data_IF_244849378694
#
_entry.id   IF_244849378694
#
_cell.length_a   1.000
_cell.length_b   1.000
_cell.length_c   1.000
_cell.angle_alpha   90.00
_cell.angle_beta   90.00
_cell.angle_gamma   90.00
#
_symmetry.space_group_name_H-M   'P 1'
#
loop_
_entity.id
_entity.type
_entity.pdbx_description
1 polymer ?
#
# COMPACT_ATOMS: atom_id res chain seq x y z
N UNK A 1 5.51 -2.54 73.91
CA UNK A 1 4.20 -2.35 73.23
C UNK A 1 4.60 -1.59 71.56
N UNK A 2 5.07 -2.22 71.23
CA UNK A 2 5.42 -1.77 69.15
C UNK A 2 5.35 -3.59 68.59
N UNK A 3 4.96 -2.45 67.43
CA UNK A 3 4.92 -3.44 66.05
C UNK A 3 3.35 -4.46 65.98
N UNK A 4 2.63 -3.69 64.78
CA UNK A 4 1.67 -4.23 64.18
C UNK A 4 2.32 -4.80 62.81
N UNK A 5 2.65 -5.98 62.36
CA UNK A 5 2.77 -6.47 60.79
C UNK A 5 1.60 -7.35 60.41
N UNK A 6 1.03 -5.80 59.05
CA UNK A 6 -0.39 -6.79 58.63
C UNK A 6 0.80 -7.79 57.47
N UNK A 7 0.29 -8.48 57.23
CA UNK A 7 0.90 -9.32 56.24
C UNK A 7 -0.22 -9.25 54.77
N UNK A 8 0.27 -8.57 53.81
CA UNK A 8 -1.14 -8.12 52.67
C UNK A 8 -0.47 -9.98 51.73
N UNK A 9 -1.76 -10.38 51.62
CA UNK A 9 -1.38 -11.46 50.60
C UNK A 9 -2.11 -10.97 49.20
N UNK A 10 -0.96 -10.53 48.54
CA UNK A 10 -1.14 -10.91 47.02
C UNK A 10 -0.82 -12.36 46.46
N UNK A 11 -2.40 -12.53 45.79
CA UNK A 11 -2.89 -13.49 44.74
C UNK A 11 -2.34 -13.56 43.36
N UNK A 12 -0.89 -13.84 43.37
CA UNK A 12 -0.21 -14.37 41.91
C UNK A 12 -1.10 -15.04 41.09
N UNK A 13 -1.87 -15.17 40.50
CA UNK A 13 -2.15 -16.12 39.58
C UNK A 13 -1.52 -16.21 38.37
N UNK A 14 -0.55 -17.25 38.49
CA UNK A 14 -0.01 -17.58 37.46
C UNK A 14 -0.91 -18.04 36.37
N UNK A 15 -0.90 -17.33 35.08
CA UNK A 15 -1.31 -18.53 33.99
C UNK A 15 -0.58 -18.53 32.93
N UNK A 16 -0.35 -20.38 33.71
CA UNK A 16 0.03 -21.27 33.36
C UNK A 16 -0.48 -21.88 31.94
N UNK A 17 -0.45 -21.40 31.25
CA UNK A 17 -1.38 -21.99 29.42
C UNK A 17 -0.42 -23.40 29.29
N UNK A 18 -0.95 -24.11 29.49
CA UNK A 18 -0.21 -25.29 28.98
C UNK A 18 0.21 -25.25 27.71
N UNK A 19 1.78 -25.47 27.38
CA UNK A 19 1.98 -25.76 25.84
C UNK A 19 1.20 -26.79 25.12
N UNK A 20 0.77 -27.57 25.56
CA UNK A 20 -0.30 -28.44 25.20
C UNK A 20 -1.92 -28.10 24.48
N UNK A 21 -1.92 -26.70 24.93
CA UNK A 21 -3.22 -26.31 24.66
C UNK A 21 -3.18 -25.69 23.14
N UNK A 22 -1.81 -24.71 23.48
CA UNK A 22 -1.64 -24.24 22.00
C UNK A 22 -1.27 -24.98 20.74
N UNK A 23 -0.38 -26.41 20.80
CA UNK A 23 -0.13 -27.28 19.67
C UNK A 23 -1.42 -27.67 19.46
N UNK A 24 -2.46 -28.05 20.76
CA UNK A 24 -4.02 -28.85 19.87
C UNK A 24 -4.34 -27.40 18.78
N UNK A 25 -4.54 -26.15 19.40
CA UNK A 25 -5.47 -25.17 18.91
C UNK A 25 -4.26 -24.96 17.49
N UNK A 26 -3.28 -24.53 17.74
CA UNK A 26 -2.27 -25.15 15.76
C UNK A 26 -3.06 -25.88 14.99
N UNK A 27 -2.71 -27.35 15.72
CA UNK A 27 -3.13 -28.67 14.61
C UNK A 27 -4.94 -28.30 14.08
N UNK A 28 -5.23 -27.60 15.08
CA UNK A 28 -7.00 -27.43 14.24
C UNK A 28 -6.63 -26.24 13.36
N UNK A 29 -6.55 -24.99 13.73
CA UNK A 29 -6.10 -24.08 12.25
C UNK A 29 -5.27 -24.52 11.33
N UNK A 30 -4.54 -25.81 11.34
CA UNK A 30 -4.14 -26.04 10.06
C UNK A 30 -4.79 -27.20 9.70
N UNK A 31 -5.52 -27.72 9.83
CA UNK A 31 -7.04 -28.82 9.50
C UNK A 31 -7.80 -28.15 8.90
N UNK A 32 -8.29 -26.84 9.43
CA UNK A 32 -8.84 -26.35 8.77
C UNK A 32 -9.06 -25.68 7.70
N UNK A 33 -7.43 -24.73 7.53
CA UNK A 33 -6.86 -24.02 6.96
C UNK A 33 -6.77 -25.08 5.39
N UNK A 34 -6.45 -26.51 5.90
CA UNK A 34 -6.35 -27.35 4.63
C UNK A 34 -7.78 -27.83 3.89
N UNK A 35 -8.59 -28.02 4.70
CA UNK A 35 -10.18 -28.48 4.13
C UNK A 35 -10.51 -26.81 3.87
N UNK A 36 -9.95 -25.84 3.90
CA UNK A 36 -10.52 -24.37 3.47
C UNK A 36 -9.74 -24.55 1.67
N UNK A 37 -8.80 -24.77 1.72
CA UNK A 37 -7.99 -24.92 0.58
C UNK A 37 -8.43 -25.64 -0.04
N UNK A 38 -9.16 -27.29 0.00
CA UNK A 38 -9.30 -28.45 -0.53
C UNK A 38 -10.65 -27.86 -1.39
N UNK A 39 -11.41 -27.47 -0.38
CA UNK A 39 -12.95 -26.71 -0.77
C UNK A 39 -12.82 -25.66 -1.89
N UNK A 40 -11.55 -24.44 -1.33
CA UNK A 40 -11.51 -23.73 -2.60
C UNK A 40 -10.84 -24.34 -4.20
N UNK A 41 -10.17 -25.20 -4.19
CA UNK A 41 -9.91 -26.29 -5.06
C UNK A 41 -11.01 -26.84 -5.87
N UNK A 42 -11.71 -27.42 -5.62
CA UNK A 42 -13.10 -27.68 -5.78
C UNK A 42 -13.83 -26.69 -6.67
N UNK A 43 -13.89 -25.42 -5.81
CA UNK A 43 -14.52 -24.29 -6.74
C UNK A 43 -13.45 -24.13 -7.80
N UNK A 44 -12.75 -23.62 -7.68
CA UNK A 44 -11.89 -23.57 -9.15
C UNK A 44 -11.81 -24.38 -10.19
N UNK A 45 -12.15 -25.55 -9.66
CA UNK A 45 -12.46 -26.43 -11.18
C UNK A 45 -14.12 -26.29 -11.47
N UNK A 46 -14.59 -26.27 -10.70
CA UNK A 46 -16.22 -25.85 -10.91
C UNK A 46 -16.46 -24.26 -11.69
N UNK A 47 -15.56 -23.64 -11.24
CA UNK A 47 -15.42 -22.41 -11.89
C UNK A 47 -14.72 -22.73 -13.54
N UNK A 48 -13.80 -23.42 -13.76
CA UNK A 48 -13.27 -23.87 -14.87
C UNK A 48 -14.11 -24.51 -15.94
N UNK A 49 -14.66 -25.58 -15.20
CA UNK A 49 -15.69 -26.13 -16.24
C UNK A 49 -16.57 -25.24 -16.80
N UNK A 50 -17.12 -24.54 -15.86
CA UNK A 50 -18.32 -23.27 -16.22
C UNK A 50 -17.78 -22.42 -17.40
N UNK A 51 -16.49 -21.84 -17.14
CA UNK A 51 -15.64 -21.01 -18.10
C UNK A 51 -15.50 -21.78 -19.96
N UNK A 52 -14.87 -23.22 -19.64
CA UNK A 52 -15.12 -23.89 -20.55
C UNK A 52 -16.03 -24.24 -21.28
N UNK A 53 -17.70 -24.06 -20.81
CA UNK A 53 -18.77 -24.36 -21.59
C UNK A 53 -19.51 -22.95 -22.13
N UNK A 54 -18.97 -22.17 -21.02
CA UNK A 54 -19.01 -20.59 -21.69
C UNK A 54 -18.25 -20.10 -23.00
N UNK A 55 -17.11 -20.66 -23.66
CA UNK A 55 -16.30 -20.38 -24.04
C UNK A 55 -16.63 -20.75 -25.73
N UNK A 56 -16.87 -22.67 -25.34
CA UNK A 56 -17.26 -23.53 -26.38
C UNK A 56 -18.87 -22.71 -27.01
N UNK A 57 -19.74 -21.84 -26.19
CA UNK A 57 -20.89 -21.73 -26.78
C UNK A 57 -21.20 -20.42 -27.32
N UNK A 58 -19.91 -19.56 -26.75
CA UNK A 58 -19.76 -17.86 -27.25
C UNK A 58 -18.33 -17.49 -28.12
N UNK A 59 -17.42 -19.12 -27.73
CA UNK A 59 -16.18 -18.34 -28.75
C UNK A 59 -15.79 -17.25 -28.21
N UNK A 60 -15.67 -16.98 -26.62
CA UNK A 60 -14.77 -15.98 -26.56
C UNK A 60 -15.09 -16.60 -24.60
N UNK A 61 -13.96 -16.07 -24.21
CA UNK A 61 -13.96 -15.71 -22.49
C UNK A 61 -15.17 -14.97 -21.92
N UNK A 62 -15.63 -15.01 -20.87
CA UNK A 62 -16.89 -14.29 -20.08
C UNK A 62 -16.08 -12.87 -19.97
N UNK A 63 -16.59 -11.50 -20.01
CA UNK A 63 -16.51 -10.28 -19.95
C UNK A 63 -15.73 -10.74 -18.30
N UNK A 64 -16.68 -11.32 -17.15
CA UNK A 64 -16.75 -11.28 -15.82
C UNK A 64 -17.43 -12.66 -15.35
N UNK A 65 -17.07 -13.04 -14.43
CA UNK A 65 -16.94 -14.22 -13.50
C UNK A 65 -19.10 -14.67 -13.30
N UNK A 66 -19.54 -13.36 -13.18
CA UNK A 66 -20.81 -13.37 -13.00
C UNK A 66 -21.39 -13.56 -14.06
N UNK A 67 -20.94 -13.78 -15.47
CA UNK A 67 -21.27 -13.58 -16.79
C UNK A 67 -21.68 -15.55 -16.64
N UNK A 68 -21.17 -16.65 -16.22
CA UNK A 68 -21.01 -17.52 -16.02
C UNK A 68 -22.74 -17.90 -14.89
N UNK A 69 -23.29 -16.48 -14.57
CA UNK A 69 -24.48 -17.17 -13.54
C UNK A 69 -25.86 -16.76 -13.78
N UNK A 70 -26.32 -17.36 -14.03
CA UNK A 70 -26.78 -18.87 -13.24
C UNK A 70 -26.62 -20.00 -14.40
N UNK A 71 -26.65 -19.31 -15.75
CA UNK A 71 -26.61 -20.58 -17.30
C UNK A 71 -25.71 -21.41 -17.34
N UNK A 72 -24.46 -21.23 -16.80
CA UNK A 72 -23.00 -21.93 -16.75
C UNK A 72 -22.57 -22.29 -15.57
N UNK A 73 -23.17 -21.56 -14.09
CA UNK A 73 -22.53 -21.89 -12.91
C UNK A 73 -23.56 -21.25 -12.20
N UNK A 74 -25.02 -22.53 -11.99
CA UNK A 74 -26.23 -22.25 -11.17
C UNK A 74 -25.86 -22.28 -9.84
N UNK A 75 -24.85 -22.49 -9.26
CA UNK A 75 -24.50 -22.59 -7.74
C UNK A 75 -23.65 -21.30 -7.40
N UNK A 76 -23.90 -20.21 -7.13
CA UNK A 76 -23.71 -18.98 -7.20
C UNK A 76 -22.38 -19.00 -5.47
N UNK A 77 -22.65 -20.05 -5.12
CA UNK A 77 -21.98 -20.45 -3.78
C UNK A 77 -20.19 -20.32 -4.15
N UNK A 78 -20.17 -21.38 -5.56
CA UNK A 78 -18.87 -21.26 -5.98
C UNK A 78 -17.81 -20.29 -6.15
N UNK A 79 -18.43 -19.04 -6.06
CA UNK A 79 -18.26 -18.00 -6.86
C UNK A 79 -17.68 -17.48 -5.23
N UNK A 80 -17.65 -17.59 -3.94
CA UNK A 80 -17.15 -17.34 -2.67
C UNK A 80 -16.25 -18.60 -2.36
N UNK A 81 -14.95 -18.06 -1.89
CA UNK A 81 -13.93 -19.15 -1.21
C UNK A 81 -14.24 -19.51 0.03
N UNK A 82 -13.68 -20.42 0.71
CA UNK A 82 -14.40 -20.64 2.23
C UNK A 82 -14.11 -20.29 2.91
N UNK A 83 -12.94 -19.54 2.80
CA UNK A 83 -12.11 -18.16 3.81
C UNK A 83 -13.16 -17.21 3.81
N UNK A 84 -13.54 -16.35 2.74
CA UNK A 84 -14.45 -15.62 2.54
C UNK A 84 -15.28 -15.60 3.38
N UNK A 85 -16.45 -16.76 2.96
CA UNK A 85 -17.05 -17.37 3.89
C UNK A 85 -17.28 -17.83 5.26
N UNK A 86 -16.27 -17.60 5.80
CA UNK A 86 -16.00 -17.70 7.35
C UNK A 86 -15.62 -16.41 7.68
N UNK A 87 -14.54 -15.18 6.76
CA UNK A 87 -14.39 -14.04 7.25
C UNK A 87 -14.83 -12.95 6.80
N UNK A 88 -15.53 -12.96 6.11
CA UNK A 88 -16.08 -11.77 5.54
C UNK A 88 -14.63 -10.92 4.07
N UNK A 89 -13.59 -11.69 4.12
CA UNK A 89 -12.13 -11.14 3.49
C UNK A 89 -12.65 -11.51 2.43
N UNK A 90 -12.30 -10.29 1.18
CA UNK A 90 -12.10 -10.56 -0.17
C UNK A 90 -10.47 -9.71 -0.44
N UNK A 91 -10.32 -10.26 -1.81
CA UNK A 91 -8.81 -9.65 -2.61
C UNK A 91 -9.19 -9.41 -3.69
N UNK A 92 -9.97 -8.36 -4.17
CA UNK A 92 -10.05 -8.23 -5.34
C UNK A 92 -8.89 -6.79 -6.47
N UNK A 93 -8.04 -6.32 -5.33
CA UNK A 93 -7.21 -5.46 -5.54
C UNK A 93 -8.34 -3.87 -7.33
N UNK A 94 -9.38 -3.88 -6.44
CA UNK A 94 -10.13 -3.05 -7.49
C UNK A 94 -10.20 -3.36 -8.38
N UNK A 95 -10.47 -4.53 -9.36
CA UNK A 95 -11.11 -5.22 -10.12
C UNK A 95 -12.29 -6.22 -9.19
N UNK A 96 -13.35 -5.34 -9.43
CA UNK A 96 -14.38 -5.86 -8.67
C UNK A 96 -16.11 -6.13 -10.00
N UNK A 97 -16.46 -7.21 -10.07
CA UNK A 97 -17.03 -8.03 -10.99
C UNK A 97 -18.53 -6.93 -10.47
N UNK A 98 -19.22 -6.19 -11.71
CA UNK A 98 -20.10 -5.50 -11.58
C UNK A 98 -21.22 -5.85 -11.16
N UNK A 99 -21.51 -7.33 -11.52
CA UNK A 99 -22.95 -8.19 -11.24
C UNK A 99 -22.68 -9.12 -10.25
N UNK A 100 -22.00 -9.33 -10.03
CA UNK A 100 -22.13 -10.58 -8.52
C UNK A 100 -20.64 -10.88 -7.58
N UNK A 101 -21.09 -9.88 -6.38
CA UNK A 101 -20.05 -10.40 -5.44
C UNK A 101 -19.23 -11.79 -5.44
N UNK A 102 -17.62 -12.15 -6.12
CA UNK A 102 -17.09 -13.10 -5.94
C UNK A 102 -15.59 -13.08 -5.44
N UNK A 103 -14.90 -14.00 -4.48
CA UNK A 103 -13.83 -13.94 -4.12
C UNK A 103 -12.47 -13.98 -5.15
N UNK A 104 -12.92 -14.40 -6.50
CA UNK A 104 -11.75 -14.67 -6.26
C UNK A 104 -11.28 -13.88 -7.96
N UNK A 105 -9.94 -13.24 -7.85
CA UNK A 105 -9.58 -12.29 -9.36
C UNK A 105 -9.22 -13.18 -10.37
N UNK A 106 -10.73 -12.73 -11.49
CA UNK A 106 -10.52 -13.24 -12.51
C UNK A 106 -9.12 -12.10 -13.94
N UNK A 107 -8.32 -12.50 -14.18
CA UNK A 107 -6.98 -11.77 -14.57
C UNK A 107 -7.61 -11.64 -16.38
N UNK A 108 -8.52 -12.40 -16.63
CA UNK A 108 -8.69 -12.68 -18.07
C UNK A 108 -10.47 -11.61 -18.07
N UNK A 109 -10.84 -10.97 -16.99
CA UNK A 109 -11.75 -9.52 -17.02
C UNK A 109 -11.10 -8.63 -17.80
N UNK A 110 -12.45 -8.38 -19.17
CA UNK A 110 -12.62 -7.30 -19.88
C UNK A 110 -12.77 -6.00 -19.23
N UNK A 111 -11.73 -5.61 -18.54
CA UNK A 111 -11.85 -4.44 -17.55
C UNK A 111 -9.82 -3.67 -17.99
N UNK A 112 -10.11 -2.52 -17.79
CA UNK A 112 -9.02 -1.53 -17.75
C UNK A 112 -8.05 -2.18 -16.62
N UNK A 113 -6.87 -2.75 -16.89
CA UNK A 113 -5.63 -3.17 -15.87
C UNK A 113 -5.24 -2.20 -14.86
N UNK A 114 -5.52 -0.52 -15.05
CA UNK A 114 -5.41 0.48 -14.63
C UNK A 114 -5.26 -0.11 -13.11
N UNK A 115 -6.22 -0.44 -12.23
CA UNK A 115 -6.47 -0.65 -10.83
C UNK A 115 -5.43 -2.03 -10.45
N UNK A 116 -4.75 -2.64 -11.59
CA UNK A 116 -3.64 -3.77 -11.01
C UNK A 116 -2.21 -2.98 -11.38
N UNK A 117 -2.28 -2.93 -12.42
CA UNK A 117 -1.17 -1.97 -12.91
C UNK A 117 -1.09 -0.97 -14.10
N UNK A 118 0.29 -0.47 -13.70
CA UNK A 118 0.16 0.98 -14.82
C UNK A 118 0.09 1.15 -16.41
N UNK A 119 -1.08 0.62 -16.69
CA UNK A 119 -1.38 -0.13 -18.49
C UNK A 119 -2.24 0.94 -18.88
N UNK A 120 -3.12 2.40 -18.36
CA UNK A 120 -4.04 2.51 -18.37
C UNK A 120 -5.17 2.38 -19.15
N UNK A 121 -5.66 2.10 -20.75
CA UNK A 121 -6.37 1.59 -21.25
C UNK A 121 -6.30 0.38 -22.14
N UNK A 122 -5.52 -0.20 -21.73
CA UNK A 122 -4.53 -1.63 -21.73
C UNK A 122 -5.62 -2.94 -21.18
N UNK A 123 -6.42 -3.36 -21.54
CA UNK A 123 -7.31 -4.69 -21.08
C UNK A 123 -6.71 -5.60 -20.53
N UNK A 124 -7.03 -6.35 -19.41
CA UNK A 124 -6.47 -6.89 -18.81
C UNK A 124 -6.39 -8.54 -19.68
N UNK A 125 -7.53 -8.76 -20.04
CA UNK A 125 -7.50 -9.86 -21.50
C UNK A 125 -6.82 -9.51 -22.43
N UNK A 126 -6.48 -8.49 -22.77
CA UNK A 126 -5.52 -8.04 -24.09
C UNK A 126 -4.19 -8.41 -23.41
N UNK A 127 -3.64 -8.39 -22.58
CA UNK A 127 -2.28 -8.44 -21.48
C UNK A 127 -2.15 -9.87 -21.26
N UNK A 128 -2.98 -10.33 -20.50
CA UNK A 128 -2.95 -11.52 -20.40
C UNK A 128 -3.12 -13.01 -21.27
N UNK A 129 -3.22 -12.59 -23.10
CA UNK A 129 -2.95 -13.41 -23.85
C UNK A 129 -1.63 -12.94 -24.54
N UNK A 130 -1.07 -11.45 -24.40
CA UNK A 130 -0.06 -11.51 -24.54
C UNK A 130 1.08 -12.27 -23.88
N UNK A 131 0.83 -12.37 -22.15
CA UNK A 131 2.22 -12.86 -21.55
C UNK A 131 1.50 -14.52 -21.74
N UNK A 132 0.64 -15.39 -22.36
CA UNK A 132 0.35 -16.79 -22.74
C UNK A 132 1.43 -16.91 -24.30
N UNK A 133 1.71 -15.93 -24.78
CA UNK A 133 2.11 -15.78 -26.02
C UNK A 133 3.65 -16.52 -25.75
N UNK A 134 4.44 -15.64 -24.87
CA UNK A 134 5.73 -15.79 -24.08
C UNK A 134 5.85 -17.51 -23.01
N UNK A 135 4.62 -17.50 -21.99
CA UNK A 135 4.92 -18.37 -21.00
C UNK A 135 4.23 -19.66 -21.69
N UNK A 136 2.67 -19.38 -22.35
CA UNK A 136 1.92 -20.68 -22.77
C UNK A 136 0.83 -20.54 -21.64
N UNK A 137 0.03 -21.98 -21.19
CA UNK A 137 -1.13 -21.82 -20.83
C UNK A 137 -1.34 -21.64 -19.28
N UNK A 138 0.17 -21.68 -18.79
CA UNK A 138 -0.11 -21.53 -17.34
C UNK A 138 -0.38 -20.53 -16.96
N UNK A 139 -0.21 -19.11 -17.55
CA UNK A 139 -0.83 -18.04 -17.31
C UNK A 139 -2.08 -18.07 -16.30
N UNK A 140 -1.85 -17.54 -15.02
CA UNK A 140 -3.14 -17.79 -14.26
C UNK A 140 -4.56 -17.04 -14.81
N UNK A 141 -5.62 -17.78 -14.27
CA UNK A 141 -7.09 -17.42 -15.51
C UNK A 141 -7.91 -16.93 -14.17
N UNK A 142 -7.35 -17.48 -13.12
CA UNK A 142 -8.35 -17.60 -11.99
C UNK A 142 -7.58 -17.35 -10.69
N UNK A 143 -7.77 -16.56 -9.70
CA UNK A 143 -6.60 -16.36 -8.99
C UNK A 143 -7.31 -15.99 -6.94
N UNK A 144 -7.43 -17.05 -6.52
CA UNK A 144 -7.79 -17.07 -5.12
C UNK A 144 -6.46 -16.44 -3.71
N UNK A 145 -6.60 -15.39 -3.71
CA UNK A 145 -5.39 -14.71 -2.74
C UNK A 145 -5.70 -14.72 -1.20
N UNK A 146 -6.65 -15.83 -0.34
CA UNK A 146 -7.17 -16.01 0.54
C UNK A 146 -6.39 -16.87 1.35
N UNK A 147 -5.54 -17.66 0.37
CA UNK A 147 -4.52 -18.83 0.78
C UNK A 147 -3.28 -17.83 1.16
N UNK A 148 -2.46 -18.78 2.25
CA UNK A 148 -1.40 -18.06 2.18
C UNK A 148 -0.58 -18.29 1.48
N UNK A 149 -0.27 -19.70 0.50
CA UNK A 149 -0.26 -19.44 -0.84
C UNK A 149 -1.07 -19.13 -1.42
N UNK A 150 -1.09 -18.42 -2.86
CA UNK A 150 -1.87 -18.15 -3.56
C UNK A 150 -2.47 -19.28 -5.03
N UNK A 151 -3.88 -19.55 -4.77
CA UNK A 151 -4.39 -20.63 -5.90
C UNK A 151 -4.58 -20.20 -6.89
N UNK A 152 -3.47 -20.51 -7.67
CA UNK A 152 -3.82 -20.01 -9.53
C UNK A 152 -5.05 -21.22 -10.30
N UNK A 153 -5.46 -20.96 -10.98
CA UNK A 153 -6.09 -21.80 -12.28
C UNK A 153 -5.45 -20.97 -13.13
N UNK A 154 -4.85 -21.93 -13.73
CA UNK A 154 -4.11 -21.27 -15.05
C UNK A 154 -5.13 -21.93 -16.31
N UNK A 155 -4.82 -21.19 -17.83
CA UNK A 155 -5.32 -21.42 -18.85
C UNK A 155 -5.88 -22.57 -19.21
N UNK A 156 -5.21 -23.67 -18.87
CA UNK A 156 -5.02 -24.89 -19.11
C UNK A 156 -5.84 -25.92 -18.02
N UNK A 157 -6.50 -25.12 -17.06
CA UNK A 157 -6.77 -25.81 -16.10
C UNK A 157 -6.42 -26.34 -15.15
N UNK A 158 -4.61 -26.88 -15.24
CA UNK A 158 -4.33 -26.75 -14.02
C UNK A 158 -4.29 -25.87 -12.83
N UNK A 159 -4.00 -26.17 -11.69
CA UNK A 159 -4.38 -25.76 -10.46
C UNK A 159 -3.02 -25.77 -9.34
N UNK A 160 -1.93 -24.59 -9.45
CA UNK A 160 -1.20 -24.55 -8.68
C UNK A 160 -0.77 -23.41 -7.81
N UNK A 161 0.27 -23.80 -6.99
CA UNK A 161 0.47 -22.48 -5.75
C UNK A 161 1.39 -21.53 -5.80
N UNK A 162 1.44 -20.01 -6.15
CA UNK A 162 2.79 -19.35 -6.14
C UNK A 162 2.62 -18.41 -5.24
N UNK A 163 3.25 -17.55 -4.42
CA UNK A 163 3.25 -15.85 -4.29
C UNK A 163 2.60 -15.10 -5.24
N UNK A 164 2.70 -13.82 -4.16
CA UNK A 164 2.17 -12.54 -5.26
C UNK A 164 2.04 -12.72 -6.66
N UNK A 165 3.65 -12.60 -7.17
CA UNK A 165 3.91 -12.67 -8.64
C UNK A 165 4.40 -14.01 -9.10
N UNK A 166 3.05 -14.79 -9.68
CA UNK A 166 3.49 -16.21 -10.33
C UNK A 166 4.69 -16.30 -11.08
N UNK A 167 5.12 -14.93 -11.78
CA UNK A 167 5.99 -15.03 -12.82
C UNK A 167 7.06 -15.02 -12.29
N UNK A 168 7.74 -15.00 -11.16
CA UNK A 168 8.66 -16.01 -10.36
C UNK A 168 9.11 -17.32 -9.88
N UNK A 169 7.79 -18.14 -10.93
CA UNK A 169 7.88 -19.63 -11.03
C UNK A 169 8.95 -19.62 -12.66
N UNK A 170 8.97 -18.89 -13.18
CA UNK A 170 10.38 -19.04 -14.57
C UNK A 170 11.58 -18.71 -14.38
N UNK A 171 12.32 -19.44 -14.40
CA UNK A 171 13.84 -18.85 -14.18
C UNK A 171 14.36 -18.81 -15.33
N UNK A 172 14.08 -18.84 -16.66
CA UNK A 172 14.31 -18.76 -17.82
C UNK A 172 13.65 -17.14 -18.49
N UNK A 173 12.65 -17.22 -18.32
CA UNK A 173 11.88 -16.06 -18.68
C UNK A 173 12.14 -14.84 -17.89
N UNK A 174 12.62 -13.70 -18.71
CA UNK A 174 12.70 -12.19 -17.22
C UNK A 174 11.06 -12.26 -16.99
N UNK A 175 10.84 -11.98 -16.26
CA UNK A 175 9.55 -11.07 -16.10
C UNK A 175 9.25 -9.79 -16.13
N UNK A 176 10.69 -9.03 -16.18
CA UNK A 176 10.60 -8.19 -17.57
C UNK A 176 9.84 -8.36 -18.72
N UNK A 177 9.76 -9.43 -19.53
CA UNK A 177 9.68 -9.95 -20.78
C UNK A 177 7.72 -9.98 -21.09
N UNK A 178 7.18 -10.37 -19.75
CA UNK A 178 5.71 -10.91 -19.07
C UNK A 178 5.29 -8.82 -19.12
N UNK A 179 6.01 -7.83 -18.85
CA UNK A 179 5.35 -6.72 -18.44
C UNK A 179 4.68 -6.03 -20.05
N UNK A 180 3.48 -5.26 -19.30
CA UNK A 180 3.15 -4.70 -20.34
C UNK A 180 3.83 -3.79 -21.61
N UNK A 181 5.21 -3.04 -20.87
CA UNK A 181 5.65 -2.31 -21.08
C UNK A 181 6.76 -3.03 -22.55
N UNK A 182 6.93 -4.13 -22.48
CA UNK A 182 7.73 -5.06 -23.41
C UNK A 182 6.56 -5.32 -24.35
N UNK A 183 5.65 -5.96 -23.32
CA UNK A 183 4.64 -6.96 -24.46
C UNK A 183 3.73 -6.03 -25.61
N UNK A 184 3.59 -4.73 -24.95
CA UNK A 184 2.71 -3.48 -25.68
C UNK A 184 3.80 -2.60 -26.84
N UNK A 185 5.20 -2.52 -26.03
CA UNK A 185 6.24 -1.89 -26.93
C UNK A 185 5.82 -0.44 -27.44
N UNK A 186 5.95 0.10 -28.11
CA UNK A 186 5.41 1.17 -28.86
C UNK A 186 4.67 1.83 -28.59
N UNK A 187 3.62 0.55 -28.71
CA UNK A 187 1.44 0.93 -28.34
C UNK A 187 1.51 0.99 -26.92
N UNK A 188 2.49 0.66 -26.03
CA UNK A 188 2.57 0.93 -24.81
C UNK A 188 2.08 1.91 -24.54
N UNK A 189 3.39 3.47 -25.12
CA UNK A 189 2.90 4.63 -24.30
C UNK A 189 1.53 5.05 -24.84
N UNK A 190 1.39 4.93 -26.24
CA UNK A 190 0.06 5.17 -26.73
C UNK A 190 -1.03 4.86 -25.36
N UNK A 191 -1.19 3.79 -25.57
CA UNK A 191 -2.29 3.06 -24.69
C UNK A 191 -2.38 3.16 -23.50
N UNK A 192 -1.21 3.17 -22.80
CA UNK A 192 -0.75 3.55 -21.28
C UNK A 192 -1.00 5.17 -21.33
N UNK A 193 -0.99 5.81 -22.01
CA UNK A 193 -0.68 7.57 -21.89
C UNK A 193 -1.74 8.03 -22.74
N UNK A 194 -3.26 8.66 -22.32
CA UNK A 194 -3.47 9.98 -22.23
C UNK A 194 -2.87 10.96 -21.65
N UNK A 195 -1.63 11.63 -22.02
CA UNK A 195 -0.61 12.31 -20.58
C UNK A 195 0.95 12.02 -21.07
N UNK A 196 1.66 12.40 -21.36
CA UNK A 196 2.75 12.30 -21.47
C UNK A 196 4.19 12.72 -20.87
N UNK A 197 5.21 12.29 -20.92
CA UNK A 197 6.70 12.98 -19.83
C UNK A 197 7.42 11.88 -19.53
N UNK A 198 8.53 11.00 -19.89
CA UNK A 198 9.73 11.18 -19.30
C UNK A 198 9.86 9.88 -18.65
N UNK A 199 10.42 8.97 -18.52
CA UNK A 199 10.94 8.16 -17.86
C UNK A 199 11.48 8.12 -16.40
N UNK A 200 10.43 7.34 -15.32
CA UNK A 200 10.72 7.83 -13.90
C UNK A 200 9.58 6.73 -13.14
N UNK A 201 9.57 6.11 -12.06
CA UNK A 201 8.92 5.62 -11.38
C UNK A 201 7.15 5.53 -11.45
N UNK A 202 6.39 4.84 -11.79
CA UNK A 202 5.14 4.94 -12.01
C UNK A 202 4.05 6.10 -11.01
N UNK A 203 3.63 6.92 -12.21
CA UNK A 203 2.79 7.70 -11.12
C UNK A 203 1.80 7.72 -10.21
N UNK A 204 2.01 7.94 -8.70
CA UNK A 204 1.14 6.75 -7.56
C UNK A 204 -0.69 6.85 -8.22
N UNK A 205 -1.15 6.44 -8.06
CA UNK A 205 -2.74 6.28 -8.01
C UNK A 205 -2.75 6.82 -6.81
N UNK A 206 -3.77 8.07 -6.77
CA UNK A 206 -3.84 8.45 -5.38
C UNK A 206 -5.24 9.53 -5.72
N UNK A 207 -6.19 9.23 -4.61
CA UNK A 207 -7.82 9.86 -5.15
C UNK A 207 -7.63 11.76 -6.11
N UNK A 208 -8.55 12.17 -6.61
CA UNK A 208 -8.62 13.37 -7.08
C UNK A 208 -8.33 14.60 -6.16
N UNK A 209 -8.10 15.48 -6.05
CA UNK A 209 -7.86 16.63 -5.43
C UNK A 209 -9.06 17.16 -4.84
N UNK A 210 -9.74 17.39 -3.96
CA UNK A 210 -11.02 17.92 -2.95
C UNK A 210 -11.53 19.03 -3.87
N UNK A 211 -12.49 19.43 -4.21
CA UNK A 211 -13.09 21.03 -4.59
C UNK A 211 -13.01 21.91 -3.52
N UNK A 212 -13.37 21.13 -2.21
CA UNK A 212 -13.21 21.74 -1.03
C UNK A 212 -11.96 22.06 -0.32
N UNK A 213 -10.76 21.36 -1.15
CA UNK A 213 -9.53 21.96 -0.60
C UNK A 213 -9.07 23.26 -1.04
N UNK A 214 -8.68 24.10 0.07
CA UNK A 214 -8.45 25.55 0.21
C UNK A 214 -6.59 25.51 -0.91
N UNK A 215 -6.29 27.05 -1.12
CA UNK A 215 -5.02 27.02 -1.57
C UNK A 215 -4.24 26.97 -0.10
N UNK A 216 -4.46 26.69 1.11
CA UNK A 216 -3.60 27.10 2.02
C UNK A 216 -3.38 25.41 2.00
N UNK A 217 -3.87 24.45 1.68
CA UNK A 217 -3.70 22.54 1.89
C UNK A 217 -2.61 22.75 0.23
N UNK A 218 -1.64 22.71 0.86
CA UNK A 218 -0.65 22.60 0.08
C UNK A 218 -0.23 21.10 -1.34
N UNK A 219 -0.76 21.52 -2.74
CA UNK A 219 -1.08 20.51 -3.65
C UNK A 219 0.14 20.01 -4.24
N UNK A 220 0.60 18.62 -3.29
CA UNK A 220 1.51 17.82 -3.69
C UNK A 220 1.37 16.84 -4.74
N UNK A 221 0.30 17.31 -5.87
CA UNK A 221 0.09 16.04 -6.64
C UNK A 221 1.52 15.73 -7.36
N UNK A 222 1.83 16.53 -7.99
CA UNK A 222 2.92 17.03 -8.98
C UNK A 222 4.25 15.99 -7.99
N UNK A 223 4.84 16.28 -7.27
CA UNK A 223 5.58 15.82 -6.08
C UNK A 223 5.86 14.53 -5.59
N UNK A 224 4.50 13.72 -5.68
CA UNK A 224 4.10 12.76 -4.89
C UNK A 224 4.99 11.35 -5.63
N UNK A 225 5.88 10.98 -5.23
CA UNK A 225 6.72 9.49 -5.76
C UNK A 225 6.11 8.30 -5.10
N UNK A 226 5.44 8.55 -3.91
CA UNK A 226 4.53 7.00 -3.44
C UNK A 226 3.26 7.40 -3.59
N UNK A 227 2.60 5.73 -3.19
CA UNK A 227 1.09 5.91 -3.00
C UNK A 227 0.68 5.57 -1.55
N UNK A 228 -0.03 6.06 -0.74
CA UNK A 228 -0.88 5.32 0.09
C UNK A 228 -1.08 4.06 0.10
N UNK A 229 -1.85 3.26 -0.89
CA UNK A 229 -2.50 1.94 -0.78
C UNK A 229 -1.44 1.04 -1.21
N UNK A 230 -0.38 1.34 -1.91
CA UNK A 230 0.85 -0.13 -1.87
C UNK A 230 2.18 0.55 -1.15
N UNK A 231 2.89 -0.38 -0.84
CA UNK A 231 4.35 -0.74 -0.62
C UNK A 231 5.12 0.38 -1.14
N UNK A 232 5.43 1.32 -0.84
CA UNK A 232 7.20 1.99 -1.47
C UNK A 232 8.33 1.77 -0.84
N UNK A 233 8.40 1.61 0.12
CA UNK A 233 9.76 0.60 0.52
C UNK A 233 9.83 -0.79 0.13
N UNK A 234 10.89 -1.01 0.03
CA UNK A 234 11.26 -1.94 -0.16
C UNK A 234 11.18 -3.03 0.28
N UNK A 235 10.44 -4.37 0.39
CA UNK A 235 10.37 -5.14 1.02
C UNK A 235 11.89 -6.23 1.25
N UNK A 236 12.17 -6.91 2.63
CA UNK A 236 13.16 -7.63 2.55
C UNK A 236 12.72 -9.10 1.84
N UNK A 237 13.58 -9.67 1.28
CA UNK A 237 13.19 -10.85 0.75
C UNK A 237 12.24 -12.04 1.59
N UNK A 238 11.04 -11.91 1.05
CA UNK A 238 9.65 -12.84 1.44
C UNK A 238 9.68 -12.42 2.75
N UNK A 239 9.21 -10.75 2.72
CA UNK A 239 8.28 -10.46 3.66
C UNK A 239 7.19 -9.19 2.52
N UNK A 240 6.27 -8.89 3.40
CA UNK A 240 5.64 -8.32 2.73
C UNK A 240 5.70 -6.78 2.95
N UNK A 241 5.72 -5.70 1.91
CA UNK A 241 5.97 -4.37 1.80
C UNK A 241 5.12 -3.79 2.89
N UNK A 242 5.23 -2.70 3.12
CA UNK A 242 3.81 -2.32 4.20
C UNK A 242 3.37 -0.87 3.58
N UNK A 243 2.39 -0.31 3.54
CA UNK A 243 1.47 0.57 3.16
C UNK A 243 0.92 1.93 3.93
N UNK A 244 0.49 2.72 3.54
CA UNK A 244 -0.66 3.31 4.15
C UNK A 244 -1.87 3.58 3.76
N UNK A 245 -2.39 2.51 3.64
CA UNK A 245 -3.81 2.23 2.81
C UNK A 245 -4.92 2.73 4.44
N UNK A 246 -5.03 1.93 5.37
CA UNK A 246 -6.15 2.24 6.36
C UNK A 246 -5.84 4.01 6.42
N UNK A 247 -5.10 5.03 6.06
CA UNK A 247 -4.83 6.45 6.78
C UNK A 247 -5.99 6.65 5.25
N UNK A 248 -7.31 7.78 6.20
CA UNK A 248 -8.22 8.25 5.51
C UNK A 248 -7.49 9.00 4.61
N UNK A 249 -8.03 8.77 3.15
CA UNK A 249 -7.36 10.02 1.84
C UNK A 249 -8.48 10.93 1.72
N UNK A 250 -8.19 11.73 1.28
CA UNK A 250 -8.71 13.29 0.48
C UNK A 250 -8.63 14.34 1.67
N UNK A 251 -9.62 15.21 1.91
CA UNK A 251 -9.46 16.37 2.92
C UNK A 251 -9.78 15.82 4.01
N UNK A 252 -8.75 15.99 5.23
CA UNK A 252 -8.72 15.06 6.59
C UNK A 252 -8.23 16.03 7.37
N UNK A 253 -9.00 16.00 8.68
CA UNK A 253 -8.45 16.92 9.97
C UNK A 253 -7.93 15.50 10.83
N UNK A 254 -6.23 15.84 11.07
CA UNK A 254 -5.24 15.65 11.66
C UNK A 254 -4.77 16.78 13.08
N UNK A 255 -5.01 15.89 14.74
CA UNK A 255 -4.47 16.88 15.30
C UNK A 255 -4.95 18.49 15.43
N UNK A 256 -6.29 18.68 15.20
CA UNK A 256 -6.69 19.97 14.67
C UNK A 256 -6.68 20.72 13.41
N UNK A 257 -5.61 19.77 12.48
CA UNK A 257 -5.56 20.83 11.07
C UNK A 257 -6.14 20.00 10.27
N UNK A 258 -6.49 20.91 9.05
CA UNK A 258 -7.34 19.97 7.77
C UNK A 258 -5.44 19.75 6.78
N UNK A 259 -5.77 18.36 6.15
CA UNK A 259 -4.81 18.65 5.33
C UNK A 259 -5.51 17.46 3.85
N UNK A 260 -4.58 17.80 3.02
CA UNK A 260 -4.93 17.44 1.61
C UNK A 260 -3.85 16.28 1.82
N UNK A 261 -4.53 14.90 1.89
CA UNK A 261 -3.94 13.38 1.96
C UNK A 261 -4.27 12.86 0.93
N UNK A 262 -3.55 12.64 -0.25
CA UNK A 262 -3.52 11.67 -1.29
C UNK A 262 -2.18 10.83 -1.79
N UNK A 263 -0.96 11.17 -1.70
CA UNK A 263 -0.19 10.77 -1.81
C UNK A 263 1.07 10.77 -0.97
N UNK A 264 2.26 10.60 -0.76
CA UNK A 264 3.45 10.69 -0.07
C UNK A 264 4.92 10.84 -0.67
N UNK A 265 5.22 11.86 0.11
CA UNK A 265 6.92 12.37 -1.02
C UNK A 265 7.67 12.09 -0.11
N UNK A 266 8.46 11.07 -0.73
CA UNK A 266 9.84 10.13 0.18
C UNK A 266 10.77 10.52 -0.15
N UNK A 267 11.76 10.95 0.44
CA UNK A 267 13.09 11.66 -0.14
C UNK A 267 14.00 10.00 0.39
N UNK A 268 15.74 10.36 -0.03
CA UNK A 268 16.45 9.15 0.59
C UNK A 268 16.91 9.21 1.73
N UNK A 269 17.24 8.50 1.61
CA UNK A 269 18.00 7.66 3.40
C UNK A 269 19.03 6.79 3.11
N UNK A 270 20.03 6.14 3.79
CA UNK A 270 21.20 5.56 3.33
C UNK A 270 20.49 4.13 3.15
N UNK A 271 19.54 3.62 4.85
CA UNK A 271 19.26 2.11 4.73
C UNK A 271 17.64 2.30 3.82
N UNK A 272 17.09 3.47 3.19
CA UNK A 272 16.33 2.97 2.52
C UNK A 272 16.87 2.43 0.89
N UNK A 273 18.00 3.20 0.60
CA UNK A 273 19.17 3.08 -0.34
C UNK A 273 19.70 1.53 -0.18
N UNK A 274 20.53 1.46 0.69
CA UNK A 274 20.50 -0.41 0.96
C UNK A 274 19.42 -1.51 0.90
N UNK A 275 18.55 -1.01 0.73
CA UNK A 275 17.82 -1.54 0.84
C UNK A 275 16.67 -1.92 -0.70
N UNK A 276 17.56 -1.12 -1.03
CA UNK A 276 17.52 -1.12 -2.96
C UNK A 276 16.08 0.17 -3.80
N UNK A 277 15.84 0.95 -2.47
CA UNK A 277 15.19 2.29 -2.64
C UNK A 277 15.15 3.09 -3.59
N UNK A 278 15.30 3.68 -4.52
CA UNK A 278 15.81 4.93 -5.52
C UNK A 278 14.85 6.01 -5.61
N UNK A 279 14.90 6.75 -4.34
CA UNK A 279 14.03 8.09 -4.22
C UNK A 279 15.07 9.01 -4.25
N UNK A 280 15.18 10.33 -4.63
CA UNK A 280 16.08 11.43 -4.81
C UNK A 280 16.45 12.08 -3.05
N UNK A 281 17.49 12.77 -3.14
CA UNK A 281 17.62 13.19 -2.18
C UNK A 281 17.25 14.72 -1.93
N UNK A 282 16.90 15.34 -3.07
CA UNK A 282 15.71 16.28 -2.70
C UNK A 282 14.50 16.71 -3.59
N UNK A 283 13.42 17.05 -2.85
CA UNK A 283 12.65 17.92 -3.78
C UNK A 283 12.19 19.24 -3.79
N UNK A 284 12.35 19.55 -5.07
CA UNK A 284 12.72 21.56 -5.31
C UNK A 284 11.03 21.89 -5.32
N UNK A 285 11.33 23.21 -4.95
CA UNK A 285 10.08 24.04 -5.79
C UNK A 285 8.68 23.45 -5.60
N UNK A 286 7.90 22.74 -4.40
CA UNK A 286 6.54 22.76 -3.83
C UNK A 286 6.05 24.27 -3.68
N UNK A 287 4.97 24.44 -4.69
CA UNK A 287 4.32 25.92 -4.51
C UNK A 287 3.71 25.95 -3.43
N UNK A 288 3.89 27.11 -2.83
CA UNK A 288 2.61 27.37 -1.75
C UNK A 288 2.07 29.30 -1.94
N UNK A 289 3.29 29.95 -2.63
CA UNK A 289 2.40 31.67 -3.07
C UNK A 289 2.14 32.08 -2.36
N UNK A 290 2.50 32.13 -0.80
CA UNK A 290 1.10 32.59 0.07
C UNK A 290 2.12 32.85 1.32
N UNK A 291 1.41 33.91 2.25
CA UNK A 291 2.21 34.46 3.05
C UNK A 291 1.12 33.67 4.05
N UNK A 292 1.44 33.16 5.77
CA UNK A 292 1.56 32.61 6.50
C UNK A 292 2.26 32.60 7.62
N UNK A 293 1.23 32.76 9.18
CA UNK A 293 2.20 32.69 10.23
C UNK A 293 2.65 31.11 10.69
N UNK A 294 1.94 29.92 10.42
CA UNK A 294 2.67 28.88 10.71
C UNK A 294 2.55 27.87 9.26
N UNK A 295 3.49 26.62 9.69
CA UNK A 295 3.33 25.57 8.63
C UNK A 295 2.88 24.16 9.43
N UNK A 296 2.34 23.25 8.57
CA UNK A 296 1.57 22.29 9.59
C UNK A 296 2.52 20.94 8.58
N UNK A 297 2.82 19.91 8.76
CA UNK A 297 3.40 19.13 7.99
C UNK A 297 2.64 17.97 8.53
N UNK A 298 2.68 17.27 8.09
CA UNK A 298 1.81 15.47 7.89
C UNK A 298 3.36 14.73 7.57
N UNK A 299 3.89 14.50 8.35
CA UNK A 299 5.23 13.17 8.31
C UNK A 299 5.72 12.01 9.37
N UNK A 300 6.52 11.33 8.52
CA UNK A 300 7.46 10.38 9.28
C UNK A 300 8.43 10.20 8.82
N UNK A 301 9.14 9.00 9.62
CA UNK A 301 10.02 8.73 8.61
C UNK A 301 10.54 7.09 8.51
N UNK A 302 11.02 6.41 7.60
CA UNK A 302 11.21 4.82 7.73
C UNK A 302 12.92 4.62 8.12
N UNK A 303 13.26 3.51 9.42
CA UNK A 303 14.52 3.46 10.13
C UNK A 303 14.76 4.23 10.94
N UNK A 304 15.22 3.94 12.15
CA UNK A 304 15.61 4.69 13.18
C UNK A 304 17.19 4.70 13.13
N UNK A 305 17.50 6.19 13.47
CA UNK A 305 19.00 6.61 13.66
C UNK A 305 18.93 7.19 15.53
N UNK A 306 19.98 7.43 16.20
CA UNK A 306 19.84 8.11 17.43
C UNK A 306 19.18 9.72 17.48
N UNK A 307 18.40 9.63 18.55
CA UNK A 307 17.83 11.04 18.96
C UNK A 307 18.84 12.07 18.70
N UNK A 308 17.87 13.02 18.30
CA UNK A 308 18.95 14.29 18.14
C UNK A 308 20.14 14.64 16.63
N UNK A 309 19.56 13.28 15.97
CA UNK A 309 20.48 13.34 14.38
C UNK A 309 19.25 14.02 13.88
N UNK A 310 20.26 14.95 13.08
CA UNK A 310 19.13 16.04 11.64
C UNK A 310 18.75 14.35 10.38
N UNK A 311 17.53 14.51 10.15
CA UNK A 311 17.94 13.19 9.03
C UNK A 311 17.03 13.90 7.71
N UNK A 312 16.52 15.10 7.84
CA UNK A 312 16.19 16.64 6.77
C UNK A 312 15.48 17.61 7.26
N UNK A 313 14.92 18.35 6.60
CA UNK A 313 15.03 19.59 6.34
C UNK A 313 13.35 20.61 5.04
N UNK A 314 12.89 21.23 5.54
CA UNK A 314 12.36 21.88 4.61
C UNK A 314 12.41 23.51 4.48
N UNK A 315 13.39 23.81 3.56
CA UNK A 315 13.53 24.74 3.00
C UNK A 315 12.76 25.97 2.82
N UNK A 316 12.41 26.98 3.11
CA UNK A 316 11.38 27.54 2.61
C UNK A 316 12.33 28.95 1.78
N UNK A 317 11.86 28.89 0.51
CA UNK A 317 12.26 30.06 -0.43
C UNK A 317 10.83 31.27 -0.06
N UNK A 318 11.53 32.90 -0.41
CA UNK A 318 10.34 33.55 -0.54
C UNK A 318 10.86 34.14 -1.39
N UNK A 319 9.72 35.16 -1.96
CA UNK A 319 9.28 35.62 -2.74
C UNK A 319 10.55 37.00 -3.09
N UNK A 320 11.49 37.48 -1.87
CA UNK A 320 12.21 38.39 -2.10
C UNK A 320 13.78 37.95 -2.33
N UNK A 321 13.79 36.61 -2.32
CA UNK A 321 15.16 35.97 -2.52
C UNK A 321 15.69 34.96 -1.24
N UNK A 322 15.01 35.43 0.14
CA UNK A 322 15.86 35.03 0.96
C UNK A 322 15.79 33.57 1.18
N UNK A 323 16.04 32.79 2.19
CA UNK A 323 15.58 31.30 2.37
C UNK A 323 15.35 30.97 4.04
N UNK A 324 14.96 30.14 4.61
CA UNK A 324 14.80 30.19 6.10
C UNK A 324 15.23 28.43 5.86
N UNK A 325 15.44 27.79 7.15
CA UNK A 325 15.37 26.05 7.44
C UNK A 325 14.61 25.61 8.35
N UNK A 326 13.58 24.85 8.30
CA UNK A 326 12.86 24.30 9.17
C UNK A 326 13.66 22.69 9.40
N UNK A 327 14.83 22.42 10.64
CA UNK A 327 15.09 20.65 10.49
C UNK A 327 14.02 20.01 10.85
N UNK A 328 14.03 18.81 10.33
CA UNK A 328 13.49 17.62 10.83
C UNK A 328 14.36 16.85 11.83
N UNK A 329 14.52 16.84 12.83
CA UNK A 329 15.54 15.93 13.45
C UNK A 329 14.57 14.94 14.50
N UNK A 330 15.22 13.99 14.23
CA UNK A 330 14.79 12.64 14.81
C UNK A 330 14.96 12.32 16.16
N UNK A 331 13.75 11.78 16.72
CA UNK A 331 12.73 11.69 18.27
C UNK A 331 12.21 13.34 18.43
N UNK A 332 13.02 14.48 17.75
CA UNK A 332 12.12 15.40 18.09
C UNK A 332 10.82 15.53 17.30
N UNK A 333 10.61 15.67 15.72
CA UNK A 333 9.64 15.85 15.32
C UNK A 333 8.57 14.50 14.90
N UNK A 334 9.84 13.65 14.28
CA UNK A 334 9.31 12.38 13.79
C UNK A 334 10.34 11.39 14.22
N UNK A 335 9.63 10.10 14.32
CA UNK A 335 10.08 8.81 14.55
C UNK A 335 9.74 7.77 13.78
N UNK A 336 10.51 6.69 13.50
CA UNK A 336 10.33 5.56 12.98
C UNK A 336 8.84 5.46 12.67
N UNK A 337 8.34 5.05 11.86
CA UNK A 337 6.53 4.29 11.85
C UNK A 337 6.31 3.88 12.22
N UNK A 338 7.51 2.46 12.28
CA UNK A 338 7.02 1.64 12.86
C UNK A 338 7.37 1.58 14.79
N UNK A 339 7.50 2.83 14.85
CA UNK A 339 7.78 3.07 16.45
C UNK A 339 6.62 2.56 17.23
N UNK A 340 6.77 2.02 18.59
CA UNK A 340 6.16 1.47 19.18
C UNK A 340 4.76 3.07 19.96
N UNK A 341 3.79 2.48 19.58
CA UNK A 341 2.65 3.76 20.00
C UNK A 341 2.90 4.95 21.32
N UNK A 342 3.48 3.74 21.97
CA UNK A 342 4.69 4.81 23.50
C UNK A 342 5.26 6.15 22.78
N UNK A 343 6.24 5.92 21.90
CA UNK A 343 7.25 6.99 21.10
C UNK A 343 6.81 8.11 21.06
N UNK A 344 6.62 8.65 21.53
CA UNK A 344 6.02 10.66 21.79
C UNK A 344 6.85 11.34 21.20
N UNK A 345 6.58 12.47 19.78
CA UNK A 345 7.65 13.26 19.95
C UNK A 345 8.28 14.36 20.67
N UNK A 346 9.67 14.16 20.72
CA UNK A 346 10.22 14.86 22.17
C UNK A 346 9.85 16.83 21.84
N UNK A 347 9.21 17.24 20.39
CA UNK A 347 9.12 18.66 20.53
C UNK A 347 7.91 18.79 20.73
N UNK A 348 8.14 20.23 21.20
CA UNK A 348 6.35 20.65 22.13
C UNK A 348 5.80 21.24 21.03
N UNK A 349 5.87 21.21 19.94
CA UNK A 349 4.84 21.91 18.85
C UNK A 349 4.77 21.15 17.69
N UNK A 350 5.14 19.03 18.29
CA UNK A 350 4.79 18.20 17.99
C UNK A 350 3.79 17.04 18.14
N UNK A 351 3.28 16.44 17.65
CA UNK A 351 2.05 15.36 17.81
C UNK A 351 2.10 14.20 17.33
N UNK A 352 1.96 12.90 17.82
CA UNK A 352 1.46 12.19 17.27
C UNK A 352 -0.18 12.23 16.86
N UNK A 353 -0.29 12.25 15.06
CA UNK A 353 -1.56 13.12 14.68
C UNK A 353 -2.14 11.75 14.05
N UNK A 354 -1.96 10.36 13.77
CA UNK A 354 -2.30 9.75 13.48
C UNK A 354 -1.73 8.05 13.87
N UNK A 355 -2.30 7.38 14.35
CA UNK A 355 -1.66 5.88 14.78
C UNK A 355 -2.75 4.71 14.54
N UNK A 356 -2.36 3.35 14.15
CA UNK A 356 -3.12 2.14 13.71
C UNK A 356 -2.39 1.65 14.65
N UNK A 357 -3.10 0.87 15.42
CA UNK A 357 -2.51 -0.37 16.27
C UNK A 357 -2.96 -2.12 15.74
N UNK A 358 -2.27 -2.75 15.01
CA UNK A 358 -3.08 -3.96 14.41
C UNK A 358 -3.51 -4.69 15.62
N UNK A 359 -3.62 -5.69 15.35
CA UNK A 359 -3.47 -6.93 15.89
C UNK A 359 -2.34 -7.43 16.72
N UNK A 360 -2.05 -8.13 17.70
CA UNK A 360 -1.08 -8.99 18.37
C UNK A 360 -0.19 -9.18 17.23
N UNK A 361 1.44 -9.18 17.23
CA UNK A 361 2.35 -9.40 16.42
C UNK A 361 2.32 -8.63 14.66
N UNK A 362 1.90 -7.40 14.85
CA UNK A 362 1.81 -6.61 13.49
C UNK A 362 2.51 -5.63 14.23
N UNK A 363 3.28 -4.75 13.24
CA UNK A 363 3.88 -3.28 13.51
C UNK A 363 2.80 -2.00 12.72
N UNK A 364 3.26 -1.15 14.29
CA UNK A 364 2.15 -0.04 14.52
C UNK A 364 2.66 0.48 13.52
N UNK A 365 1.55 1.86 12.76
CA UNK A 365 2.06 2.54 11.71
C UNK A 365 1.93 4.31 12.17
N UNK A 366 2.90 4.80 12.59
CA UNK A 366 2.04 6.34 13.29
C UNK A 366 3.22 7.28 11.63
N UNK A 367 2.16 8.49 12.06
CA UNK A 367 2.64 9.90 11.58
C UNK A 367 2.33 10.98 12.53
N UNK A 368 3.41 12.01 12.57
CA UNK A 368 3.55 12.70 13.17
C UNK A 368 3.33 14.15 12.80
N UNK A 369 1.80 15.38 13.64
CA UNK A 369 2.11 16.64 12.95
C UNK A 369 2.74 17.50 13.52
N UNK A 370 4.12 17.90 12.86
CA UNK A 370 5.04 19.33 13.62
C UNK A 370 4.49 20.34 12.97
N UNK A 371 4.10 21.70 13.92
CA UNK A 371 3.68 22.92 13.76
C UNK A 371 5.28 23.88 13.49
N UNK A 372 5.47 24.43 12.47
CA UNK A 372 6.47 25.62 12.98
C UNK A 372 5.78 27.44 12.79
N UNK A 373 6.20 28.16 13.38
CA UNK A 373 6.05 29.55 13.40
C UNK A 373 6.66 29.62 11.74
N UNK A 374 6.20 30.69 10.78
CA UNK A 374 6.83 31.01 9.67
C UNK A 374 8.18 31.94 10.41
N UNK A 375 9.82 31.57 10.38
CA UNK A 375 10.15 32.45 10.62
C UNK A 375 10.51 33.90 9.74
N UNK A 376 9.60 34.20 9.00
CA UNK A 376 9.34 35.88 8.28
C UNK A 376 8.04 35.61 8.18
N UNK A 377 7.29 36.12 8.83
CA UNK A 377 5.61 36.09 8.47
C UNK A 377 4.85 36.67 7.56
N UNK A 378 5.94 37.60 7.55
CA UNK A 378 4.89 39.42 6.68
C UNK A 378 5.88 38.87 5.37
N UNK A 379 6.65 38.21 4.82
CA UNK A 379 7.62 37.18 3.73
C UNK A 379 6.69 36.52 2.98
N UNK A 380 6.33 36.46 1.80
CA UNK A 380 5.48 35.56 1.15
C UNK A 380 6.54 34.15 0.52
N UNK A 381 5.83 33.36 0.87
CA UNK A 381 6.59 31.91 0.56
C UNK A 381 6.76 31.52 -0.83
N UNK A 382 7.62 31.59 -1.27
CA UNK A 382 7.02 31.21 -3.05
C UNK A 382 7.16 29.76 -2.89
N UNK A 383 7.81 29.14 -2.46
CA UNK A 383 8.33 27.52 -2.25
C UNK A 383 8.81 27.04 -1.17
N UNK A 384 8.55 26.06 -1.25
CA UNK A 384 8.75 24.80 -0.21
C UNK A 384 10.20 23.57 -1.06
N UNK A 385 11.43 23.51 -0.45
CA UNK A 385 12.27 22.75 -0.77
C UNK A 385 11.97 21.47 0.40
N UNK A 386 12.18 20.22 -0.11
CA UNK A 386 12.36 18.82 0.93
C UNK A 386 13.30 18.04 0.54
N UNK A 387 14.55 18.37 1.75
CA UNK A 387 15.94 18.03 1.49
C UNK A 387 16.31 17.07 2.49
N UNK A 388 17.18 15.90 2.06
CA UNK A 388 17.40 14.79 2.50
C UNK A 388 18.67 14.91 3.50
N UNK A 389 19.38 14.90 4.88
CA UNK A 389 20.13 14.95 5.33
C UNK A 389 21.19 13.86 5.03
N UNK A 390 20.99 12.67 4.14
CA UNK A 390 21.89 11.58 4.00
C UNK A 390 22.19 10.90 5.10
N UNK A 391 20.84 11.05 6.20
CA UNK A 391 21.05 9.94 7.69
C UNK A 391 20.90 8.24 6.80
N UNK A 392 20.71 7.55 8.10
CA UNK A 392 20.25 6.27 7.95
C UNK A 392 18.63 5.94 7.57
N UNK A 393 18.29 7.45 8.47
CA UNK A 393 16.42 6.95 8.26
C UNK A 393 16.36 7.89 7.20
N UNK A 394 15.38 7.51 6.46
CA UNK A 394 14.18 8.20 5.19
C UNK A 394 13.42 8.89 5.49
N UNK A 395 13.24 10.26 5.83
CA UNK A 395 12.00 10.61 6.67
C UNK A 395 10.66 11.19 4.84
N UNK A 396 9.62 10.81 5.15
CA UNK A 396 8.86 11.06 4.18
C UNK A 396 7.51 11.94 4.55
N UNK A 397 6.92 12.35 3.48
CA UNK A 397 5.99 13.93 3.93
C UNK A 397 4.50 13.50 3.31
N UNK A 398 4.29 13.41 3.90
CA UNK A 398 2.28 13.36 3.26
C UNK A 398 1.80 14.17 3.02
N UNK A 399 1.32 15.47 3.58
CA UNK A 399 0.81 16.80 3.52
C UNK A 399 1.37 18.32 4.40
N UNK A 400 1.16 19.36 3.41
CA UNK A 400 1.20 20.42 4.23
C UNK A 400 0.18 21.08 4.14
N UNK A 401 0.17 21.98 5.35
CA UNK A 401 -1.01 23.29 5.11
C UNK A 401 -0.33 24.20 5.91
N UNK A 402 -0.42 25.40 5.18
CA UNK A 402 -0.56 26.90 5.98
C UNK A 402 -1.52 27.26 6.81
N UNK A 403 -1.12 28.26 7.36
CA UNK A 403 -2.09 28.91 8.21
C UNK A 403 -1.84 30.17 8.23
#
# INVERSE_FOLDING_TARGET
MKDNARVFFTLLIVCCVCAGDVRVALGQDDKQADQEKEACIGNLKRIYEAIQKYRRDHKALPDWLSDLAPSYLPDKSVLVCPVTKRTGKTANFGIVDPHLANAYLFEFANTDMGAIYNGGKIKMLEWKQKQMGVVGSVVPMVRCHLHNQILNLSFDGEIYESGSSWEDLFSVVDKADLSPEKLFGKDFARLAGGGGGGGGASAPSYPPRSAEAKTNQVDLSQFYNGSLAKAWHPAAAGTQGYDLAPLPQGLQTFADVSFDVRGLVQIAGRKLEEAGGKFPSEVKGIPLGARCKRLHFLHSAGWSVPEGTKIGSYRLNYSNGETRELPIIYGQQVRDWFANSSSQPLDKNSVVAWSIKPPRDADNKTLFKTSWENPLPDGEIKSIDYLSAGSDAAPFLIAITAE
#
